data_IF_330303905875
#
_entry.id   IF_330303905875
#
_cell.length_a   1.000
_cell.length_b   1.000
_cell.length_c   1.000
_cell.angle_alpha   90.00
_cell.angle_beta   90.00
_cell.angle_gamma   90.00
#
_symmetry.space_group_name_H-M   'P 1'
#
loop_
_entity.id
_entity.type
_entity.pdbx_description
1 polymer ?
#
# COMPACT_ATOMS: atom_id res chain seq x y z
N UNK A 1 23.97 -11.28 -9.17
CA UNK A 1 23.22 -11.35 -7.90
C UNK A 1 21.33 -11.73 -8.68
N UNK A 2 21.12 -13.14 -8.99
CA UNK A 2 20.06 -12.97 -10.15
C UNK A 2 18.35 -13.48 -9.43
N UNK A 3 18.52 -14.01 -7.79
CA UNK A 3 17.23 -14.30 -7.34
C UNK A 3 16.66 -13.54 -6.43
N UNK A 4 16.34 -12.05 -6.47
CA UNK A 4 15.18 -11.66 -5.81
C UNK A 4 13.76 -11.86 -6.24
N UNK A 5 13.65 -12.84 -5.31
CA UNK A 5 11.73 -13.45 -5.83
C UNK A 5 11.07 -12.14 -6.05
N UNK A 6 10.19 -12.43 -6.95
CA UNK A 6 9.29 -11.32 -7.16
C UNK A 6 8.03 -11.29 -6.74
N UNK A 7 7.63 -10.45 -5.55
CA UNK A 7 6.51 -10.69 -4.55
C UNK A 7 5.04 -11.10 -5.37
N UNK A 8 4.71 -9.84 -6.10
CA UNK A 8 3.71 -10.06 -6.59
C UNK A 8 3.39 -11.60 -7.77
N UNK A 9 4.54 -11.53 -8.44
CA UNK A 9 4.58 -12.24 -8.94
C UNK A 9 4.21 -13.51 -8.72
N UNK A 10 4.27 -14.19 -7.39
CA UNK A 10 4.42 -15.28 -6.60
C UNK A 10 2.99 -15.31 -6.01
N UNK A 11 2.65 -13.72 -5.36
CA UNK A 11 1.39 -13.66 -5.12
C UNK A 11 0.11 -14.48 -5.97
N UNK A 12 0.09 -13.93 -7.37
CA UNK A 12 -0.84 -14.17 -8.19
C UNK A 12 -0.72 -15.78 -8.60
N UNK A 13 0.29 -16.35 -8.62
CA UNK A 13 0.77 -17.31 -9.30
C UNK A 13 0.17 -18.51 -7.55
N UNK A 14 0.20 -18.29 -6.50
CA UNK A 14 -0.16 -18.84 -5.23
C UNK A 14 -1.83 -19.09 -5.21
N UNK A 15 -2.27 -17.35 -5.89
CA UNK A 15 -3.77 -17.23 -5.49
C UNK A 15 -4.51 -17.95 -7.12
N UNK A 16 -3.96 -18.58 -7.87
CA UNK A 16 -4.60 -18.73 -9.07
C UNK A 16 -5.06 -17.38 -9.98
N UNK A 17 -4.64 -15.81 -9.78
CA UNK A 17 -5.30 -14.80 -10.09
C UNK A 17 -4.01 -14.66 -11.67
N UNK A 18 -4.50 -14.62 -12.97
CA UNK A 18 -4.12 -14.33 -14.10
C UNK A 18 -4.08 -12.71 -13.87
N UNK A 19 -2.73 -12.45 -14.86
CA UNK A 19 -2.70 -10.98 -15.03
C UNK A 19 -3.90 -10.34 -15.79
N UNK A 20 -4.23 -11.11 -16.64
CA UNK A 20 -5.45 -10.28 -17.23
C UNK A 20 -6.66 -10.14 -16.59
N UNK A 21 -7.07 -10.65 -15.57
CA UNK A 21 -8.21 -10.86 -14.60
C UNK A 21 -8.04 -9.82 -13.60
N UNK A 22 -6.72 -8.82 -13.53
CA UNK A 22 -6.33 -7.92 -12.88
C UNK A 22 -7.20 -6.87 -13.44
N UNK A 23 -7.52 -5.26 -12.61
CA UNK A 23 -7.81 -4.45 -13.10
C UNK A 23 -6.58 -3.69 -14.01
N UNK A 24 -7.32 -3.17 -14.87
CA UNK A 24 -6.20 -2.48 -16.24
C UNK A 24 -5.04 -1.55 -15.72
N UNK A 25 -5.67 -0.74 -14.65
CA UNK A 25 -4.10 0.10 -14.19
C UNK A 25 -3.61 -0.51 -13.18
N UNK A 26 -3.64 -1.90 -13.04
CA UNK A 26 -2.52 -2.78 -12.50
C UNK A 26 -1.73 -3.79 -13.50
N UNK A 27 -1.89 -4.39 -14.45
CA UNK A 27 -1.74 -4.18 -15.64
C UNK A 27 -0.89 -3.57 -16.23
N UNK A 28 -0.85 -2.44 -15.76
CA UNK A 28 -0.22 -1.14 -16.73
C UNK A 28 1.04 -1.16 -15.54
N UNK A 29 1.12 -1.29 -14.50
CA UNK A 29 2.72 -1.48 -13.59
C UNK A 29 2.89 -2.62 -13.58
N UNK A 30 2.27 -3.89 -13.63
CA UNK A 30 3.33 -4.95 -14.12
C UNK A 30 3.69 -5.24 -15.68
N UNK A 31 2.76 -4.19 -16.48
CA UNK A 31 4.02 -3.98 -17.50
C UNK A 31 5.21 -3.34 -17.76
N UNK A 32 4.87 -2.04 -16.79
CA UNK A 32 6.31 -0.67 -16.39
C UNK A 32 7.39 -2.09 -16.18
N UNK A 33 6.83 -2.42 -14.74
CA UNK A 33 7.55 -3.07 -13.83
C UNK A 33 7.90 -4.42 -15.29
N UNK A 34 7.97 -5.38 -15.76
CA UNK A 34 8.49 -6.10 -16.91
C UNK A 34 9.80 -4.95 -17.76
N UNK A 35 9.15 -3.81 -18.31
CA UNK A 35 9.72 -2.80 -19.04
C UNK A 35 11.34 -2.60 -18.46
N UNK A 36 10.92 -1.91 -17.15
CA UNK A 36 11.90 -1.90 -16.27
C UNK A 36 13.16 -3.11 -15.44
N UNK A 37 12.68 -4.03 -16.10
CA UNK A 37 13.08 -5.39 -15.40
C UNK A 37 14.38 -5.47 -16.62
N UNK A 38 13.39 -5.57 -17.74
CA UNK A 38 14.58 -5.75 -19.46
C UNK A 38 15.66 -4.82 -18.95
N UNK A 39 15.44 -3.43 -18.95
CA UNK A 39 16.89 -2.40 -18.72
C UNK A 39 17.37 -3.09 -17.76
N UNK A 40 16.97 -3.93 -16.67
CA UNK A 40 18.71 -4.35 -15.79
C UNK A 40 19.60 -4.95 -16.28
N UNK A 41 19.28 -5.65 -17.47
CA UNK A 41 20.32 -6.75 -18.34
C UNK A 41 21.34 -5.72 -19.54
N UNK A 42 20.79 -4.22 -19.44
CA UNK A 42 21.73 -3.19 -20.44
C UNK A 42 22.20 -2.07 -19.48
N UNK A 43 22.01 -2.04 -18.32
CA UNK A 43 22.66 -1.30 -17.51
C UNK A 43 24.11 -0.97 -16.48
N UNK A 44 25.23 -0.42 -16.61
CA UNK A 44 25.87 -0.48 -15.72
C UNK A 44 25.75 0.31 -14.41
N UNK A 45 26.51 0.04 -13.31
CA UNK A 45 26.56 0.92 -11.73
C UNK A 45 26.58 1.86 -12.08
N UNK A 46 26.61 3.04 -11.76
CA UNK A 46 25.29 3.33 -10.60
C UNK A 46 23.80 3.16 -11.03
N UNK A 47 23.26 3.65 -12.37
CA UNK A 47 21.94 3.48 -12.32
C UNK A 47 21.07 2.22 -12.67
N UNK A 48 22.40 1.01 -12.99
CA UNK A 48 21.43 -0.23 -12.28
C UNK A 48 20.74 -0.32 -10.52
N UNK A 49 21.79 0.29 -9.89
CA UNK A 49 21.02 0.20 -8.44
C UNK A 49 19.82 1.10 -7.74
N UNK A 50 19.84 2.38 -8.73
CA UNK A 50 18.27 2.93 -8.62
C UNK A 50 17.36 1.98 -8.89
N UNK A 51 17.30 1.54 -10.52
CA UNK A 51 16.75 1.05 -11.53
C UNK A 51 16.16 -0.30 -10.76
N UNK A 52 17.00 -0.91 -9.45
CA UNK A 52 16.69 -1.76 -8.71
C UNK A 52 16.03 -1.79 -7.33
N UNK A 53 16.27 -0.37 -7.17
CA UNK A 53 15.06 0.36 -5.99
C UNK A 53 13.71 0.62 -6.90
N UNK A 54 13.43 1.25 -7.75
CA UNK A 54 12.65 1.52 -8.30
C UNK A 54 11.55 0.10 -8.56
N UNK A 55 12.46 -0.56 -8.59
CA UNK A 55 11.61 -2.26 -9.24
C UNK A 55 11.23 -3.10 -8.06
N UNK A 56 11.86 -2.84 -7.11
CA UNK A 56 11.68 -3.61 -5.59
C UNK A 56 10.50 -2.30 -5.14
N UNK A 57 10.58 -0.96 -5.10
CA UNK A 57 9.40 -0.26 -4.67
C UNK A 57 7.88 -0.56 -5.74
N UNK A 58 8.39 -1.04 -6.71
CA UNK A 58 6.75 -1.16 -7.92
C UNK A 58 6.32 -2.40 -7.70
N UNK A 59 7.81 -3.88 -6.99
CA UNK A 59 7.13 -4.82 -7.12
C UNK A 59 5.95 -4.87 -5.45
N UNK A 60 6.27 -3.85 -4.89
CA UNK A 60 5.51 -3.64 -3.44
C UNK A 60 4.11 -2.94 -3.63
N UNK A 61 4.33 -1.72 -4.57
CA UNK A 61 3.11 -1.09 -5.04
C UNK A 61 2.20 -1.70 -5.94
N UNK A 62 2.52 -2.70 -6.20
CA UNK A 62 1.46 -4.16 -7.47
C UNK A 62 0.98 -4.95 -6.18
N UNK A 63 1.72 -5.20 -5.22
CA UNK A 63 1.52 -6.48 -4.30
C UNK A 63 0.23 -5.33 -3.69
N UNK A 64 0.64 -4.84 -2.95
CA UNK A 64 -0.44 -3.80 -2.06
C UNK A 64 -1.64 -3.40 -3.15
N UNK A 65 -1.89 -2.98 -4.10
CA UNK A 65 -2.78 -2.65 -4.75
C UNK A 65 -3.38 -3.95 -5.03
N UNK A 66 -2.74 -5.32 -5.03
CA UNK A 66 -3.60 -6.38 -5.75
C UNK A 66 -4.07 -6.93 -4.18
N UNK A 67 -3.37 -6.99 -3.11
CA UNK A 67 -4.12 -7.24 -1.86
C UNK A 67 -5.24 -6.43 -1.56
N UNK A 68 -4.89 -5.33 -1.68
CA UNK A 68 -6.35 -4.36 -0.87
C UNK A 68 -7.32 -4.83 -2.23
N UNK A 69 -7.35 -4.94 -3.49
CA UNK A 69 -8.54 -5.11 -4.43
C UNK A 69 -9.43 -6.61 -4.00
N UNK A 70 -8.26 -7.67 -3.68
CA UNK A 70 -8.58 -8.70 -3.07
C UNK A 70 -8.75 -8.75 -1.99
N UNK A 71 -9.06 -7.76 -1.01
CA UNK A 71 -9.02 -7.85 0.23
C UNK A 71 -10.42 -8.87 0.56
N UNK A 72 -11.70 -8.31 0.50
CA UNK A 72 -13.03 -8.85 0.59
C UNK A 72 -12.98 -10.36 0.00
N UNK A 73 -11.85 -10.81 -0.93
CA UNK A 73 -11.39 -12.33 -1.65
C UNK A 73 -10.81 -13.11 -0.55
N UNK A 74 -9.79 -12.53 -0.01
CA UNK A 74 -8.27 -12.91 0.98
C UNK A 74 -9.26 -13.03 2.30
N UNK A 75 -10.29 -12.47 2.84
CA UNK A 75 -10.85 -12.71 4.31
C UNK A 75 -11.13 -14.32 4.54
N UNK A 76 -11.84 -15.02 3.11
CA UNK A 76 -12.42 -16.43 3.39
C UNK A 76 -10.84 -17.08 3.26
N UNK A 77 -9.64 -17.06 2.72
CA UNK A 77 -8.73 -17.64 3.05
C UNK A 77 -8.02 -17.46 3.95
N UNK A 78 -7.97 -18.55 4.81
CA UNK A 78 -7.34 -18.38 6.67
C UNK A 78 -5.81 -17.91 6.16
N UNK A 79 -5.81 -16.76 6.67
CA UNK A 79 -3.96 -15.71 6.81
C UNK A 79 -3.44 -17.09 7.44
N UNK A 80 -2.73 -17.91 6.87
CA UNK A 80 -1.66 -18.23 6.86
C UNK A 80 -0.86 -17.06 7.21
N UNK A 81 -0.24 -17.89 8.51
CA UNK A 81 0.75 -16.15 8.90
C UNK A 81 1.81 -16.48 8.87
N UNK A 82 2.17 -15.16 7.35
CA UNK A 82 3.75 -14.79 7.12
C UNK A 82 4.17 -15.23 8.37
N UNK A 83 5.95 -15.97 8.29
CA UNK A 83 6.41 -16.13 9.51
C UNK A 83 6.89 -15.04 9.91
N UNK A 84 6.28 -14.29 10.82
CA UNK A 84 6.89 -13.56 11.91
C UNK A 84 8.12 -12.91 11.47
N UNK A 85 9.08 -12.28 10.50
CA UNK A 85 10.31 -11.45 10.75
C UNK A 85 10.51 -11.68 12.10
N UNK A 86 11.99 -12.48 12.40
CA UNK A 86 12.00 -12.97 13.34
C UNK A 86 11.96 -11.51 14.30
N UNK A 87 11.42 -11.45 15.69
CA UNK A 87 11.77 -10.54 16.52
C UNK A 87 12.49 -9.88 16.74
N UNK A 88 13.33 -9.12 16.41
CA UNK A 88 14.76 -8.38 16.68
C UNK A 88 14.37 -7.55 17.99
N UNK A 89 14.55 -8.86 19.32
CA UNK A 89 14.54 -8.68 20.20
C UNK A 89 15.68 -7.47 20.68
N UNK A 90 15.71 -6.53 21.85
CA UNK A 90 16.87 -6.00 22.36
C UNK A 90 17.34 -4.75 21.69
N UNK A 91 17.35 -3.80 22.05
CA UNK A 91 17.67 -2.99 23.21
C UNK A 91 15.84 -1.71 23.47
N UNK A 92 15.31 -2.26 25.20
CA UNK A 92 14.62 -0.86 25.92
C UNK A 92 15.04 0.54 26.16
N UNK A 93 15.45 1.07 24.99
CA UNK A 93 15.62 2.82 25.99
C UNK A 93 14.10 3.18 26.80
N UNK A 94 14.35 3.39 27.49
CA UNK A 94 13.10 4.25 28.58
C UNK A 94 12.60 4.89 28.16
N UNK A 95 11.04 5.09 28.23
CA UNK A 95 10.06 6.09 28.61
C UNK A 95 10.08 7.47 28.54
N UNK A 96 9.13 7.80 26.99
CA UNK A 96 8.24 8.73 27.27
C UNK A 96 7.19 8.12 26.93
N UNK A 97 6.11 8.16 27.93
CA UNK A 97 5.06 7.76 27.46
C UNK A 97 4.07 9.35 27.36
N UNK A 98 4.53 9.35 25.93
CA UNK A 98 3.37 10.80 25.78
C UNK A 98 2.04 9.69 25.65
N UNK A 99 0.89 10.39 26.36
CA UNK A 99 -0.67 9.79 26.43
C UNK A 99 -0.94 9.83 25.19
N UNK A 100 -1.22 8.47 24.67
CA UNK A 100 -2.21 8.35 23.53
C UNK A 100 -3.10 8.43 23.79
N UNK A 101 -3.67 9.64 23.42
CA UNK A 101 -4.87 10.17 22.63
C UNK A 101 -5.32 9.54 22.06
N UNK A 102 -6.54 8.68 21.71
CA UNK A 102 -7.07 8.19 21.07
C UNK A 102 -7.49 9.06 19.89
N UNK A 103 -6.64 9.07 18.62
CA UNK A 103 -6.22 10.54 17.41
C UNK A 103 -8.13 9.35 17.25
N UNK A 104 -9.19 10.33 16.96
CA UNK A 104 -10.01 10.29 16.65
C UNK A 104 -10.15 10.60 14.97
N UNK A 105 -10.84 9.14 14.06
CA UNK A 105 -10.39 9.61 12.96
C UNK A 105 -10.58 10.79 12.26
N UNK A 106 -11.68 12.02 12.74
CA UNK A 106 -10.79 13.36 12.40
C UNK A 106 -10.16 13.61 12.81
N UNK A 107 -9.15 13.61 14.15
CA UNK A 107 -8.12 14.30 13.90
C UNK A 107 -6.90 13.97 13.09
N UNK A 108 -7.17 12.23 12.63
CA UNK A 108 -6.12 11.97 11.34
C UNK A 108 -6.23 12.96 10.11
N UNK A 109 -7.26 13.05 9.75
CA UNK A 109 -7.75 13.60 8.67
C UNK A 109 -7.38 14.73 8.61
N UNK A 110 -7.31 15.82 10.68
CA UNK A 110 -7.29 17.51 10.25
C UNK A 110 -5.77 17.48 10.40
N UNK A 111 -5.00 16.64 10.98
CA UNK A 111 -3.20 16.68 10.46
C UNK A 111 -3.10 16.77 9.07
N UNK A 112 -3.15 15.46 8.08
CA UNK A 112 -3.33 16.03 6.85
C UNK A 112 -3.55 16.87 5.80
N UNK A 113 -5.18 17.34 6.26
CA UNK A 113 -5.21 18.82 6.14
C UNK A 113 -4.39 19.67 6.30
N UNK A 114 -4.14 19.64 7.60
CA UNK A 114 -2.65 20.89 7.69
C UNK A 114 -1.34 20.92 7.17
N UNK A 115 -1.18 19.65 6.44
CA UNK A 115 0.27 19.47 5.78
C UNK A 115 0.05 19.02 4.56
N UNK A 116 -1.78 19.90 3.84
CA UNK A 116 -1.89 20.29 2.72
C UNK A 116 -1.76 18.64 2.14
N UNK A 117 -1.67 17.49 2.53
CA UNK A 117 -1.80 16.10 2.03
C UNK A 117 -3.16 15.53 1.99
N UNK A 118 -3.58 16.16 0.91
CA UNK A 118 -5.33 15.88 0.62
C UNK A 118 -5.57 14.67 -0.66
N UNK A 119 -4.62 14.46 -1.20
CA UNK A 119 -4.76 14.20 -2.48
C UNK A 119 -4.42 12.59 -2.75
N UNK A 120 -4.66 11.24 -3.13
CA UNK A 120 -4.55 10.30 -3.66
C UNK A 120 -4.22 9.44 -2.48
N UNK A 121 -4.75 9.22 -1.64
CA UNK A 121 -4.64 8.66 -0.10
C UNK A 121 -4.76 7.45 -0.14
N UNK A 122 -4.00 6.15 -0.15
CA UNK A 122 -4.29 4.87 -0.32
C UNK A 122 -5.03 4.45 1.43
N UNK A 123 -6.37 3.59 0.71
CA UNK A 123 -6.94 3.37 2.44
C UNK A 123 -5.99 2.47 3.47
N UNK A 124 -4.96 1.60 2.99
CA UNK A 124 -3.98 1.54 3.38
C UNK A 124 -2.81 1.94 4.72
N UNK A 125 -2.53 2.76 4.17
CA UNK A 125 -2.05 4.48 4.54
C UNK A 125 -2.89 4.74 5.66
N UNK A 126 -4.43 5.43 5.23
CA UNK A 126 -5.30 5.46 5.97
C UNK A 126 -5.49 4.73 7.68
N UNK A 127 -5.46 3.57 7.11
CA UNK A 127 -5.66 2.25 8.22
C UNK A 127 -4.47 2.52 9.22
N UNK A 128 -3.14 2.33 8.57
CA UNK A 128 -2.26 2.67 9.03
C UNK A 128 -1.77 3.84 9.96
N UNK A 129 -2.57 4.82 9.86
CA UNK A 129 -2.18 5.98 10.47
C UNK A 129 -3.37 5.96 11.60
N UNK A 130 -4.11 4.74 11.87
CA UNK A 130 -5.07 4.48 12.67
C UNK A 130 -6.14 4.66 12.34
N UNK A 131 -6.42 5.24 11.57
CA UNK A 131 -8.16 5.30 11.07
C UNK A 131 -8.83 3.88 11.37
N UNK A 132 -9.65 3.58 11.92
CA UNK A 132 -10.43 2.98 12.40
C UNK A 132 -12.15 2.84 11.12
N UNK A 133 -12.23 3.97 10.96
CA UNK A 133 -13.82 3.66 10.25
C UNK A 133 -13.73 2.94 8.55
N UNK A 134 -14.71 2.19 8.41
CA UNK A 134 -14.37 1.25 7.14
C UNK A 134 -14.26 2.41 6.31
N UNK A 135 -13.45 2.46 5.62
CA UNK A 135 -13.47 3.44 3.72
C UNK A 135 -13.39 1.71 2.97
N UNK A 136 -14.90 2.74 2.08
CA UNK A 136 -14.88 1.56 1.04
C UNK A 136 -15.58 2.66 -0.54
N UNK A 137 -16.31 3.30 -0.01
CA UNK A 137 -16.88 4.11 -0.92
C UNK A 137 -16.57 5.46 -0.37
N UNK A 138 -17.55 6.68 -1.24
CA UNK A 138 -17.43 8.32 -0.52
C UNK A 138 -17.94 7.77 1.16
N UNK A 139 -16.68 8.33 1.94
CA UNK A 139 -17.09 7.85 3.64
C UNK A 139 -16.99 9.33 4.47
N UNK A 140 -17.83 9.74 4.93
CA UNK A 140 -18.00 10.70 5.53
C UNK A 140 -17.46 10.48 7.48
N UNK A 141 -16.20 11.19 7.78
CA UNK A 141 -15.55 10.92 8.61
C UNK A 141 -15.92 12.27 9.35
N UNK A 142 -16.81 12.93 10.32
CA UNK A 142 -16.90 14.01 10.68
C UNK A 142 -17.04 15.55 9.72
N UNK A 143 -16.52 16.43 9.97
CA UNK A 143 -16.26 17.53 9.14
C UNK A 143 -15.46 17.20 7.64
N UNK A 144 -15.05 16.03 7.21
CA UNK A 144 -14.49 15.63 6.46
C UNK A 144 -15.12 14.65 5.37
N UNK A 145 -15.11 14.45 4.17
CA UNK A 145 -15.41 13.30 3.18
C UNK A 145 -14.40 12.89 2.84
N UNK A 146 -14.10 11.41 2.58
CA UNK A 146 -13.04 10.78 2.31
C UNK A 146 -13.72 10.63 1.02
N UNK A 147 -13.48 11.24 -0.37
CA UNK A 147 -14.37 11.01 -1.80
C UNK A 147 -12.81 10.00 -2.64
N UNK A 148 -13.76 8.59 -2.65
CA UNK A 148 -12.90 8.19 -4.04
C UNK A 148 -12.82 8.17 -5.44
N UNK A 149 -11.73 8.77 -5.17
CA UNK A 149 -10.47 9.13 -6.67
C UNK A 149 -11.00 7.96 -7.85
N UNK A 150 -10.41 6.98 -7.68
CA UNK A 150 -10.57 5.62 -8.01
C UNK A 150 -10.98 4.17 -7.99
N UNK A 151 -11.71 3.60 -8.30
CA UNK A 151 -12.63 2.52 -8.20
C UNK A 151 -11.44 1.72 -8.12
N UNK A 152 -9.86 1.44 -8.51
CA UNK A 152 -9.00 0.51 -8.80
C UNK A 152 -7.82 0.88 -7.81
N UNK A 153 -7.74 1.77 -7.56
CA UNK A 153 -6.59 1.88 -6.51
C UNK A 153 -7.13 2.28 -5.34
N UNK A 154 -8.15 2.20 -4.62
CA UNK A 154 -8.90 2.78 -3.57
C UNK A 154 -7.85 4.23 -2.93
N UNK A 155 -7.89 5.04 -3.41
CA UNK A 155 -7.34 6.46 -3.73
C UNK A 155 -8.50 7.54 -3.14
N UNK A 156 -8.13 8.35 -1.78
CA UNK A 156 -9.46 8.84 -1.59
C UNK A 156 -8.89 10.25 -1.55
N UNK A 157 -9.67 11.06 -1.70
CA UNK A 157 -9.41 12.80 -1.05
C UNK A 157 -10.19 12.98 -0.03
N UNK A 158 -9.66 14.33 0.49
CA UNK A 158 -9.94 14.79 1.69
C UNK A 158 -10.71 15.90 1.07
N UNK A 159 -11.88 15.89 0.98
CA UNK A 159 -12.50 17.08 0.93
C UNK A 159 -13.67 17.54 1.77
N UNK A 160 -13.06 19.02 2.45
CA UNK A 160 -13.63 19.47 3.96
C UNK A 160 -15.21 19.50 3.64
N UNK A 161 -15.77 19.28 4.03
CA UNK A 161 -17.70 19.38 4.10
C UNK A 161 -17.72 21.07 5.29
N UNK A 162 -18.13 21.76 4.46
CA UNK A 162 -18.41 22.97 5.43
C UNK A 162 -19.37 23.49 5.64
#
# INVERSE_FOLDING_TARGET
MKNKAIEFKQFLKENNIKKKDLPEPIQEMIEIYDQLYELVDTMEEPNLQELMEQLEKLDIDILEDIEEEYEDLLTNNERTELPKKPEVTIKKSPQKTVPTKEKTDEMILDELVKMKRTKGLRRSKLRGMGLKTKIGGDTIIGKYMLERTSFFYYRYNIVSMK
#
